data_IF_387396278066
#
_entry.id   IF_387396278066
#
_cell.length_a   1.000
_cell.length_b   1.000
_cell.length_c   1.000
_cell.angle_alpha   90.00
_cell.angle_beta   90.00
_cell.angle_gamma   90.00
#
_symmetry.space_group_name_H-M   'P 1'
#
loop_
_entity.id
_entity.type
_entity.pdbx_description
1 polymer ?
#
# COMPACT_ATOMS: atom_id res chain seq x y z
N UNK A 1 -7.00 4.51 12.27
CA UNK A 1 -5.39 4.42 12.05
C UNK A 1 -5.83 5.37 10.35
N UNK A 2 -4.43 6.04 10.11
CA UNK A 2 -4.02 6.53 8.75
C UNK A 2 -3.33 5.83 7.80
N UNK A 3 -3.76 5.03 6.45
CA UNK A 3 -2.95 4.27 5.81
C UNK A 3 -2.74 4.78 4.52
N UNK A 4 -1.50 4.54 4.00
CA UNK A 4 -1.15 4.86 2.92
C UNK A 4 -0.52 4.30 2.32
N UNK A 5 -1.31 4.12 0.79
CA UNK A 5 -1.14 2.63 0.02
C UNK A 5 -0.25 2.79 -1.47
N UNK A 6 0.41 2.08 -1.78
CA UNK A 6 1.04 1.91 -3.58
C UNK A 6 0.92 0.88 -3.70
N UNK A 7 -0.17 0.90 -5.76
CA UNK A 7 -0.24 -0.50 -6.03
C UNK A 7 0.61 -0.56 -7.62
N UNK A 8 1.21 -1.33 -8.05
CA UNK A 8 2.02 -1.27 -9.22
C UNK A 8 2.16 -2.21 -9.94
N UNK A 9 1.81 -2.12 -11.16
CA UNK A 9 1.79 -3.85 -12.07
C UNK A 9 3.02 -3.49 -13.39
N UNK A 10 3.68 -4.32 -13.98
CA UNK A 10 4.46 -3.56 -15.21
C UNK A 10 3.39 -4.23 -16.55
N UNK A 11 2.18 -5.17 -16.04
CA UNK A 11 1.72 -5.70 -17.15
C UNK A 11 0.66 -4.52 -16.95
N UNK A 12 0.22 -3.64 -16.44
CA UNK A 12 -1.19 -2.39 -16.86
C UNK A 12 -1.70 -2.12 -15.88
N UNK A 13 -3.11 -1.65 -16.21
CA UNK A 13 -3.92 -0.76 -15.60
C UNK A 13 -4.47 -1.04 -14.75
N UNK A 14 -5.43 -2.63 -15.50
CA UNK A 14 -6.41 -3.63 -14.52
C UNK A 14 -5.76 -3.34 -13.12
N UNK A 15 -4.98 -4.78 -12.71
CA UNK A 15 -4.90 -5.24 -11.79
C UNK A 15 -3.96 -4.03 -10.89
N UNK A 16 -3.59 -2.88 -10.88
CA UNK A 16 -3.14 -2.00 -10.32
C UNK A 16 -4.69 -0.69 -9.81
N UNK A 17 -5.55 -1.01 -10.62
CA UNK A 17 -6.96 -0.27 -10.03
C UNK A 17 -7.15 -1.14 -9.42
N UNK A 18 -7.73 -2.02 -9.78
CA UNK A 18 -8.47 -3.65 -8.83
C UNK A 18 -7.57 -3.96 -7.52
N UNK A 19 -6.31 -3.70 -7.65
CA UNK A 19 -6.05 -3.57 -6.00
C UNK A 19 -5.96 -2.46 -5.30
N UNK A 20 -6.16 -1.07 -5.52
CA UNK A 20 -6.24 -0.08 -5.15
C UNK A 20 -7.53 0.04 -4.52
N UNK A 21 -8.99 -0.21 -5.29
CA UNK A 21 -10.14 -0.31 -5.43
C UNK A 21 -10.46 -1.39 -4.13
N UNK A 22 -9.75 -2.62 -4.29
CA UNK A 22 -9.51 -4.07 -3.10
C UNK A 22 -9.17 -3.53 -1.44
N UNK A 23 -8.34 -2.69 -2.04
CA UNK A 23 -7.64 -2.09 -0.72
C UNK A 23 -8.22 -0.69 0.08
N UNK A 24 -8.81 -0.05 -0.96
CA UNK A 24 -9.83 1.12 -0.25
C UNK A 24 -10.98 0.21 0.09
N UNK A 25 -11.57 -0.71 -0.46
CA UNK A 25 -12.94 -0.91 0.46
C UNK A 25 -12.52 -2.01 1.89
N UNK A 26 -11.31 -2.64 1.60
CA UNK A 26 -11.12 -3.19 2.47
C UNK A 26 -10.42 -2.34 4.02
N UNK A 27 -10.01 -1.28 4.06
CA UNK A 27 -9.62 -0.17 4.76
C UNK A 27 -11.16 0.52 5.46
N UNK A 28 -11.47 1.05 4.02
CA UNK A 28 -13.01 1.67 4.77
C UNK A 28 -13.69 0.74 5.50
N UNK A 29 -14.02 -1.15 5.08
CA UNK A 29 -14.60 -1.39 5.67
C UNK A 29 -14.20 -1.92 7.33
N UNK A 30 -12.70 -1.60 7.64
CA UNK A 30 -12.43 -1.98 8.63
C UNK A 30 -11.85 -0.42 9.30
N UNK A 31 -12.81 0.57 9.23
CA UNK A 31 -12.67 1.96 9.68
C UNK A 31 -11.33 2.66 9.55
N UNK A 32 -10.22 2.33 8.76
CA UNK A 32 -9.38 3.06 7.78
C UNK A 32 -9.42 4.14 7.47
N UNK A 33 -8.87 5.08 7.82
CA UNK A 33 -8.63 6.46 6.57
C UNK A 33 -7.51 5.84 5.69
N UNK A 34 -7.20 5.74 3.98
CA UNK A 34 -6.64 5.43 3.62
C UNK A 34 -6.62 6.54 2.38
N UNK A 35 -5.00 6.59 1.76
CA UNK A 35 -5.24 7.22 0.29
C UNK A 35 -3.87 5.65 -0.78
N UNK A 36 -4.25 6.80 -1.65
CA UNK A 36 -3.63 4.97 -2.60
C UNK A 36 -3.50 5.96 -3.93
N UNK A 37 -2.14 5.95 -4.02
CA UNK A 37 -1.19 5.66 -4.99
C UNK A 37 -1.11 4.53 -6.52
N UNK A 38 -1.56 5.03 -7.52
CA UNK A 38 -1.12 3.95 -8.56
C UNK A 38 -0.49 4.25 -9.54
N UNK A 39 0.37 3.41 -9.63
CA UNK A 39 1.69 3.29 -10.46
C UNK A 39 1.85 2.45 -11.72
N UNK A 40 1.83 2.71 -12.98
CA UNK A 40 1.40 1.87 -14.05
C UNK A 40 1.71 2.19 -14.89
N UNK A 41 1.48 1.66 -16.65
CA UNK A 41 2.02 1.95 -17.61
C UNK A 41 1.69 3.17 -18.26
N UNK A 42 0.86 3.99 -17.82
CA UNK A 42 0.57 5.51 -18.25
C UNK A 42 0.91 6.65 -17.08
N UNK A 43 1.46 6.18 -16.22
CA UNK A 43 2.58 6.55 -15.05
C UNK A 43 1.95 6.72 -13.70
N UNK A 44 1.79 7.49 -12.96
CA UNK A 44 1.79 7.65 -11.36
C UNK A 44 0.36 7.90 -11.06
N UNK A 45 -0.63 8.23 -10.65
CA UNK A 45 -1.88 8.93 -10.32
C UNK A 45 -1.93 8.63 -9.01
N UNK A 46 -2.99 9.96 -8.35
CA UNK A 46 -3.01 10.22 -7.15
C UNK A 46 -1.99 10.21 -6.11
N UNK A 47 -0.67 10.39 -6.43
CA UNK A 47 0.41 10.54 -6.05
C UNK A 47 0.78 11.10 -4.19
N UNK A 48 0.98 10.36 -3.71
CA UNK A 48 0.73 10.73 -2.03
C UNK A 48 1.69 11.60 -1.48
N UNK A 49 1.55 12.84 -0.87
CA UNK A 49 1.92 14.19 -0.45
C UNK A 49 3.13 13.66 0.60
N UNK A 50 4.28 14.19 0.66
CA UNK A 50 4.93 13.72 1.93
C UNK A 50 4.31 13.60 2.94
N UNK A 51 3.45 14.81 3.12
CA UNK A 51 2.86 15.29 4.59
C UNK A 51 1.86 13.83 5.03
N UNK A 52 0.90 13.11 4.09
CA UNK A 52 0.63 12.11 3.97
C UNK A 52 1.05 10.67 4.22
N UNK A 53 2.38 10.62 3.96
CA UNK A 53 3.53 9.80 4.31
C UNK A 53 3.91 9.63 5.10
N UNK A 54 4.38 11.16 6.30
CA UNK A 54 4.83 11.35 7.24
C UNK A 54 4.23 10.93 8.37
N UNK A 55 2.42 11.28 8.20
CA UNK A 55 1.50 11.28 8.78
C UNK A 55 0.84 10.06 8.98
N UNK A 56 1.35 9.06 8.06
CA UNK A 56 0.29 7.69 8.14
C UNK A 56 1.21 6.90 9.31
N UNK A 57 -0.01 5.98 9.83
CA UNK A 57 0.64 5.22 11.02
C UNK A 57 1.37 3.64 10.30
N UNK A 58 1.35 3.02 9.12
CA UNK A 58 1.57 2.20 7.79
C UNK A 58 1.45 2.87 6.71
N UNK A 59 2.39 1.98 5.92
CA UNK A 59 3.00 2.24 4.40
C UNK A 59 2.02 0.78 3.60
N UNK A 60 1.72 0.76 2.82
CA UNK A 60 1.16 -0.58 1.82
C UNK A 60 1.66 -0.84 0.58
N UNK A 61 2.84 -1.48 0.44
CA UNK A 61 3.39 -1.69 -1.18
C UNK A 61 2.69 -2.71 -1.55
N UNK A 62 1.97 -2.50 -2.79
CA UNK A 62 1.30 -3.85 -3.40
C UNK A 62 1.73 -3.66 -4.85
N UNK A 63 2.82 -4.43 -4.93
CA UNK A 63 3.64 -4.33 -6.37
C UNK A 63 4.50 -5.61 -7.15
N UNK A 64 4.26 -5.84 -8.21
CA UNK A 64 4.81 -6.35 -8.45
C UNK A 64 6.45 -6.22 -9.28
N UNK A 65 6.26 -4.99 -8.98
CA UNK A 65 7.83 -4.13 -9.69
C UNK A 65 8.15 -3.46 -8.25
N UNK A 66 9.44 -2.47 -8.63
CA UNK A 66 9.99 -1.57 -7.59
C UNK A 66 9.14 -0.29 -8.41
N UNK A 67 8.41 0.22 -7.07
CA UNK A 67 7.70 1.59 -7.10
C UNK A 67 8.85 2.49 -7.25
N UNK A 68 8.44 3.60 -7.81
CA UNK A 68 9.16 5.37 -8.00
C UNK A 68 8.88 5.61 -6.65
N UNK A 69 9.92 6.44 -5.86
CA UNK A 69 9.76 7.12 -4.83
C UNK A 69 9.86 6.27 -3.37
N UNK A 70 10.41 4.92 -3.69
CA UNK A 70 10.29 4.13 -2.18
C UNK A 70 11.05 4.73 -0.90
N UNK A 71 12.16 5.36 -1.12
CA UNK A 71 12.71 6.12 -0.33
C UNK A 71 11.51 7.10 0.58
N UNK A 72 10.40 7.59 -0.09
CA UNK A 72 9.56 8.31 0.78
C UNK A 72 9.56 7.43 2.20
N UNK A 73 9.25 6.24 1.88
CA UNK A 73 8.38 5.20 3.07
C UNK A 73 9.68 4.32 4.17
N UNK A 74 10.99 5.18 3.75
CA UNK A 74 11.72 4.46 4.45
C UNK A 74 12.00 5.14 5.98
N UNK A 75 10.81 5.80 6.52
CA UNK A 75 10.56 6.11 8.04
C UNK A 75 9.18 5.46 8.41
N UNK A 76 8.71 4.89 7.54
CA UNK A 76 6.87 4.05 7.81
C UNK A 76 6.96 2.98 8.42
N UNK A 77 5.90 2.40 8.50
CA UNK A 77 5.70 0.90 8.44
C UNK A 77 5.63 0.61 7.53
N UNK A 78 6.08 -0.46 7.07
CA UNK A 78 5.76 -1.27 4.87
C UNK A 78 5.01 -2.41 5.84
N UNK A 79 4.40 -2.59 4.98
CA UNK A 79 3.54 -4.15 4.27
C UNK A 79 3.79 -4.36 2.87
N UNK A 80 4.49 -5.03 2.29
CA UNK A 80 5.29 -4.93 1.06
C UNK A 80 4.52 -6.51 0.60
N UNK A 81 3.56 -6.95 -0.41
CA UNK A 81 3.35 -8.04 -1.10
C UNK A 81 2.92 -7.76 -2.53
N UNK A 82 3.16 -8.84 -3.27
CA UNK A 82 2.51 -8.84 -5.11
C UNK A 82 1.27 -8.89 -4.86
N UNK A 83 0.94 -8.28 -6.19
CA UNK A 83 -0.46 -7.81 -6.37
C UNK A 83 -1.17 -9.73 -6.27
N UNK A 84 -0.63 -10.32 -7.10
CA UNK A 84 -1.52 -11.39 -7.06
C UNK A 84 -1.75 -11.70 -5.71
N UNK A 85 -0.96 -11.92 -4.92
CA UNK A 85 -0.94 -12.20 -3.45
C UNK A 85 -2.31 -11.59 -2.94
N UNK A 86 -2.05 -9.84 -2.85
CA UNK A 86 -3.30 -9.25 -2.44
C UNK A 86 -4.36 -9.51 -2.92
N UNK A 87 -4.56 -9.67 -4.17
CA UNK A 87 -6.07 -10.06 -4.81
C UNK A 87 -6.40 -11.17 -3.79
N UNK A 88 -5.60 -11.86 -3.68
CA UNK A 88 -6.35 -13.43 -3.66
C UNK A 88 -6.22 -13.59 -1.59
N UNK A 89 -5.87 -12.63 -1.31
CA UNK A 89 -5.31 -12.98 0.11
C UNK A 89 -5.42 -11.80 0.92
N UNK A 90 -6.16 -10.42 0.25
CA UNK A 90 -6.58 -9.08 1.03
C UNK A 90 -7.16 -9.28 2.62
N UNK A 91 -7.57 -10.19 3.15
CA UNK A 91 -7.62 -10.43 4.28
C UNK A 91 -6.15 -10.63 5.43
N UNK A 92 -5.32 -11.41 4.49
CA UNK A 92 -4.28 -11.77 5.34
C UNK A 92 -3.10 -10.40 5.36
N UNK A 93 -3.48 -9.30 4.60
CA UNK A 93 -2.68 -8.05 4.50
C UNK A 93 -3.02 -7.18 5.05
N UNK A 94 -4.50 -7.23 5.72
CA UNK A 94 -4.94 -6.48 6.77
C UNK A 94 -5.03 -6.69 8.19
N UNK A 95 -4.44 -8.03 8.32
CA UNK A 95 -4.03 -8.67 9.36
C UNK A 95 -2.85 -8.39 9.58
N UNK A 96 -1.81 -8.29 8.41
CA UNK A 96 -0.39 -7.85 8.71
C UNK A 96 -0.20 -6.06 8.89
N UNK A 97 -0.98 -5.28 8.40
CA UNK A 97 -1.34 -3.66 8.89
C UNK A 97 -1.03 -3.63 10.45
N UNK A 98 -2.32 -4.35 11.04
CA UNK A 98 -2.41 -4.05 12.46
C UNK A 98 -1.60 -4.93 13.68
N UNK A 99 -0.53 -6.04 12.82
CA UNK A 99 0.69 -6.37 13.49
C UNK A 99 1.97 -5.67 13.20
N UNK A 100 2.39 -5.06 12.33
CA UNK A 100 2.99 -4.13 12.39
C UNK A 100 2.61 -2.73 12.94
N UNK A 101 1.94 -2.41 12.83
CA UNK A 101 1.16 -1.27 13.93
C UNK A 101 1.78 -1.14 14.95
N UNK A 102 2.01 -2.32 16.05
CA UNK A 102 2.94 -2.56 17.17
C UNK A 102 4.71 -2.44 16.70
N UNK A 103 5.12 -2.31 16.05
CA UNK A 103 6.36 -2.81 15.57
C UNK A 103 6.92 -1.61 15.26
N UNK A 104 8.51 -1.02 15.62
CA UNK A 104 8.89 0.39 15.85
C UNK A 104 9.18 0.91 13.69
N UNK A 105 8.82 2.14 14.21
CA UNK A 105 8.92 3.08 12.93
C UNK A 105 9.98 2.45 12.02
N UNK A 106 10.09 2.36 10.63
CA UNK A 106 11.13 1.92 9.75
C UNK A 106 11.02 0.39 10.04
N UNK A 107 9.78 -0.38 10.60
CA UNK A 107 9.86 -2.08 10.49
C UNK A 107 9.11 -2.35 9.49
N UNK A 108 9.70 -3.45 8.35
CA UNK A 108 8.57 -3.82 7.05
C UNK A 108 8.49 -5.44 6.72
N UNK A 109 7.08 -5.52 6.54
CA UNK A 109 6.75 -7.12 6.69
C UNK A 109 6.40 -7.40 5.25
N UNK A 110 7.01 -8.43 4.99
CA UNK A 110 7.31 -9.05 3.23
C UNK A 110 5.59 -9.97 3.73
N UNK A 111 5.26 -10.05 2.38
CA UNK A 111 4.16 -11.34 2.30
C UNK A 111 4.22 -12.05 0.99
#
# INVERSE_FOLDING_TARGET
MKIVGVTACISGVAHTYMAAEVLEKSCKKAGYKISVETQGALGSENQLAASDIADADVAVIIADINIEGAERFSQTRVVRCSITHFLRNSAEVLLAIEKIRKAPPNAELIL
#
